data_IF_790488093738
#
_entry.id   IF_790488093738
#
_cell.length_a   1.000
_cell.length_b   1.000
_cell.length_c   1.000
_cell.angle_alpha   90.00
_cell.angle_beta   90.00
_cell.angle_gamma   90.00
#
_symmetry.space_group_name_H-M   'P 1'
#
loop_
_entity.id
_entity.type
_entity.pdbx_description
1 polymer ?
#
# COMPACT_ATOMS: atom_id res chain seq x y z
N UNK A 1 -16.68 21.99 -3.21
CA UNK A 1 -16.49 20.96 -2.35
C UNK A 1 -15.14 21.40 -1.52
N UNK A 2 -14.96 21.51 -0.51
CA UNK A 2 -13.70 21.63 0.45
C UNK A 2 -12.72 20.63 0.46
N UNK A 3 -11.56 21.35 -0.13
CA UNK A 3 -10.21 20.46 -0.49
C UNK A 3 -9.71 19.40 0.80
N UNK A 4 -10.10 20.01 1.74
CA UNK A 4 -10.13 18.92 3.23
C UNK A 4 -11.15 17.48 3.52
N UNK A 5 -12.44 17.80 2.34
CA UNK A 5 -12.95 16.60 2.64
C UNK A 5 -12.84 15.85 1.53
N UNK A 6 -12.12 16.14 0.14
CA UNK A 6 -11.60 15.31 -1.11
C UNK A 6 -10.36 14.83 -0.54
N UNK A 7 -9.74 15.16 0.83
CA UNK A 7 -8.74 14.54 1.02
C UNK A 7 -8.74 13.33 2.33
N UNK A 8 -9.88 13.55 2.95
CA UNK A 8 -10.27 12.38 4.17
C UNK A 8 -11.01 11.37 2.97
N UNK A 9 -11.80 11.71 1.93
CA UNK A 9 -12.33 10.70 1.02
C UNK A 9 -11.60 9.48 0.29
N UNK A 10 -10.44 10.41 0.00
CA UNK A 10 -9.12 9.69 -0.99
C UNK A 10 -8.57 8.74 0.70
N UNK A 11 -8.40 9.21 1.52
CA UNK A 11 -7.39 8.39 3.10
C UNK A 11 -8.70 6.93 3.08
N UNK A 12 -9.84 7.43 3.16
CA UNK A 12 -10.61 6.38 3.19
C UNK A 12 -10.62 5.46 2.37
N UNK A 13 -10.40 5.53 1.23
CA UNK A 13 -10.78 4.65 -0.27
C UNK A 13 -9.33 3.88 -0.37
N UNK A 14 -8.46 4.69 0.30
CA UNK A 14 -7.16 4.31 0.11
C UNK A 14 -6.80 3.53 1.28
N UNK A 15 -7.06 3.16 2.52
CA UNK A 15 -7.25 2.00 3.63
C UNK A 15 -8.39 1.00 3.06
N UNK A 16 -9.51 1.74 2.27
CA UNK A 16 -10.60 0.25 2.22
C UNK A 16 -9.71 -0.41 1.07
N UNK A 17 -8.66 0.48 0.21
CA UNK A 17 -8.08 -1.57 -1.19
C UNK A 17 -7.10 -1.46 -0.14
N UNK A 18 -6.44 -1.33 0.67
CA UNK A 18 -5.13 -2.04 1.88
C UNK A 18 -5.80 -3.19 2.51
N UNK A 19 -7.32 -2.79 3.20
CA UNK A 19 -7.57 -4.06 3.99
C UNK A 19 -8.51 -5.20 2.75
N UNK A 20 -8.20 -5.12 1.63
CA UNK A 20 -8.45 -6.25 0.67
C UNK A 20 -7.41 -7.22 0.43
N UNK A 21 -5.61 -6.19 0.82
CA UNK A 21 -4.68 -7.16 0.82
C UNK A 21 -4.81 -8.37 2.17
N UNK A 22 -3.95 -9.46 2.32
CA UNK A 22 -3.58 -10.10 3.26
C UNK A 22 -3.29 -9.38 4.21
N UNK A 23 -3.01 -9.92 5.72
CA UNK A 23 -2.97 -9.39 6.11
C UNK A 23 -1.15 -9.01 6.52
N UNK A 24 -0.28 -9.50 6.17
CA UNK A 24 1.62 -9.47 6.44
C UNK A 24 1.57 -8.87 4.69
N UNK A 25 0.40 -8.66 3.67
CA UNK A 25 0.67 -7.78 1.97
C UNK A 25 0.36 -6.33 2.94
N UNK A 26 -0.23 -5.79 3.48
CA UNK A 26 -0.72 -5.22 4.22
C UNK A 26 0.48 -4.24 5.00
N UNK A 27 0.84 -5.27 5.96
CA UNK A 27 2.17 -5.06 6.91
C UNK A 27 3.22 -4.02 6.63
N UNK A 28 3.93 -5.13 5.19
CA UNK A 28 4.81 -4.73 4.50
C UNK A 28 4.70 -3.21 3.71
N UNK A 29 3.65 -3.25 2.99
CA UNK A 29 3.16 -1.94 2.40
C UNK A 29 2.79 -0.49 3.38
N UNK A 30 2.70 -0.98 4.38
CA UNK A 30 2.28 -0.04 5.46
C UNK A 30 3.65 0.64 6.32
N UNK A 31 4.58 -0.24 6.71
CA UNK A 31 5.54 0.01 7.53
C UNK A 31 6.67 0.47 6.24
N UNK A 32 6.82 0.30 5.19
CA UNK A 32 7.48 1.00 3.94
C UNK A 32 6.82 2.48 3.51
N UNK A 33 5.80 2.70 3.30
CA UNK A 33 5.39 4.07 2.51
C UNK A 33 5.03 4.93 3.76
N UNK A 34 3.75 4.41 4.70
CA UNK A 34 2.89 5.53 5.79
C UNK A 34 4.42 5.89 6.91
N UNK A 35 5.27 4.77 7.17
CA UNK A 35 6.75 4.66 8.41
C UNK A 35 7.56 5.09 7.05
N UNK A 36 8.15 5.08 6.24
CA UNK A 36 9.48 5.39 5.69
C UNK A 36 9.97 4.38 5.98
N UNK A 37 10.20 3.34 6.76
CA UNK A 37 11.49 2.37 6.93
C UNK A 37 11.90 2.08 5.60
N UNK A 38 13.38 1.81 5.69
CA UNK A 38 14.28 1.33 4.63
C UNK A 38 13.95 -0.25 4.62
N UNK A 39 14.41 -0.65 3.25
CA UNK A 39 13.89 -2.13 3.13
C UNK A 39 14.81 -3.22 4.44
N UNK A 40 15.80 -2.77 4.73
CA UNK A 40 16.95 -3.04 5.62
C UNK A 40 16.31 -2.98 6.92
N UNK A 41 16.18 -2.11 7.85
CA UNK A 41 15.44 -2.03 9.03
C UNK A 41 13.78 -2.55 8.71
N UNK A 42 12.97 -2.70 7.51
CA UNK A 42 11.87 -3.91 7.48
C UNK A 42 12.30 -5.34 7.21
N UNK A 43 13.32 -5.69 6.86
CA UNK A 43 13.97 -6.80 6.50
C UNK A 43 13.96 -7.27 7.96
N UNK A 44 14.84 -6.67 9.19
CA UNK A 44 15.17 -6.66 10.25
C UNK A 44 13.76 -7.02 11.17
N UNK A 45 12.91 -6.40 11.09
CA UNK A 45 11.96 -6.27 11.60
C UNK A 45 10.72 -7.55 11.57
N UNK A 46 10.85 -7.25 10.52
CA UNK A 46 10.08 -9.38 9.85
C UNK A 46 11.16 -10.19 9.85
N UNK A 47 12.25 -10.09 10.67
CA UNK A 47 12.91 -11.68 10.50
C UNK A 47 13.41 -12.14 9.16
N UNK A 48 13.39 -11.70 8.20
CA UNK A 48 13.62 -12.07 6.88
C UNK A 48 14.89 -11.37 6.41
N UNK A 49 15.41 -12.15 4.79
CA UNK A 49 16.47 -11.42 4.20
C UNK A 49 15.34 -10.43 3.41
N UNK A 50 16.44 -9.41 3.03
CA UNK A 50 16.17 -8.13 2.29
C UNK A 50 15.61 -8.83 0.76
N UNK A 51 16.44 -9.55 0.16
CA UNK A 51 15.30 -9.40 -0.83
C UNK A 51 13.99 -10.47 -1.02
N UNK A 52 13.94 -10.99 0.24
CA UNK A 52 12.28 -11.41 0.56
C UNK A 52 11.34 -10.30 0.74
N UNK A 53 11.75 -9.09 1.35
CA UNK A 53 11.05 -7.81 1.45
C UNK A 53 10.90 -7.50 0.12
N UNK A 54 11.89 -7.51 -1.10
CA UNK A 54 11.76 -6.78 -2.00
C UNK A 54 9.99 -7.77 -2.90
N UNK A 55 10.71 -9.23 -2.65
CA UNK A 55 9.44 -9.63 -3.16
C UNK A 55 7.91 -9.73 -2.80
N UNK A 56 8.34 -9.66 -1.62
CA UNK A 56 6.45 -9.63 -0.90
C UNK A 56 6.22 -8.35 -1.16
N UNK A 57 6.99 -7.10 -1.22
CA UNK A 57 6.28 -5.45 -1.50
C UNK A 57 5.77 -5.59 -3.08
N UNK A 58 6.95 -6.25 -4.17
CA UNK A 58 6.54 -6.74 -5.20
C UNK A 58 4.84 -6.69 -5.47
N UNK A 59 4.90 -8.00 -4.88
CA UNK A 59 3.60 -8.92 -4.56
C UNK A 59 2.52 -8.06 -3.88
N UNK A 60 2.48 -7.93 -3.09
CA UNK A 60 1.38 -6.70 -2.02
C UNK A 60 1.18 -5.55 -3.13
N UNK A 61 1.90 -4.86 -3.58
CA UNK A 61 1.95 -4.00 -4.39
C UNK A 61 1.04 -4.68 -6.09
N UNK A 62 1.15 -5.23 -6.10
CA UNK A 62 0.71 -5.88 -7.68
C UNK A 62 -1.03 -6.44 -7.34
N UNK A 63 -1.03 -6.68 -6.44
CA UNK A 63 -2.46 -7.37 -5.46
C UNK A 63 -3.12 -6.12 -5.57
N UNK A 64 -2.50 -5.17 -4.54
CA UNK A 64 -2.58 -3.78 -4.73
C UNK A 64 -3.56 -2.86 -5.36
N UNK A 65 -2.72 -2.94 -6.76
CA UNK A 65 -3.28 -2.37 -8.15
C UNK A 65 -4.02 -3.18 -8.55
N UNK A 66 -4.30 -3.97 -8.40
CA UNK A 66 -5.51 -5.15 -9.10
C UNK A 66 -6.67 -4.94 -8.58
N UNK A 67 -6.77 -4.43 -7.58
CA UNK A 67 -8.03 -4.16 -6.39
C UNK A 67 -8.54 -2.68 -6.51
N UNK A 68 -7.23 -1.63 -6.64
CA UNK A 68 -7.39 -0.55 -7.26
C UNK A 68 -8.46 0.04 -8.68
N UNK A 69 -7.37 -0.91 -9.34
CA UNK A 69 -7.80 -0.72 -10.64
C UNK A 69 -9.62 -1.31 -11.17
N UNK A 70 -9.76 -2.32 -10.19
CA UNK A 70 -11.08 -2.93 -10.15
C UNK A 70 -12.37 -2.44 -9.18
N UNK A 71 -11.94 -2.17 -8.26
CA UNK A 71 -12.93 -1.77 -7.19
C UNK A 71 -12.91 0.14 -7.02
N UNK A 72 -11.64 0.34 -6.86
CA UNK A 72 -11.23 1.97 -6.58
C UNK A 72 -10.66 2.70 -8.07
N UNK A 73 -10.98 2.62 -8.49
CA UNK A 73 -10.86 3.60 -10.10
C UNK A 73 -11.08 4.81 -9.96
N UNK A 74 -11.45 5.51 -8.97
CA UNK A 74 -11.21 6.50 -8.58
C UNK A 74 -9.84 7.48 -7.82
N UNK A 75 -9.64 5.74 -7.48
CA UNK A 75 -7.81 6.19 -6.89
C UNK A 75 -6.68 6.02 -7.90
N UNK A 76 -6.93 6.11 -9.22
CA UNK A 76 -6.07 6.29 -10.64
C UNK A 76 -6.07 7.62 -11.05
N UNK A 77 -5.30 8.70 -9.80
CA UNK A 77 -5.23 9.80 -10.68
C UNK A 77 -5.15 9.69 -12.43
N UNK A 78 -5.36 11.12 -13.05
CA UNK A 78 -4.87 11.54 -14.76
C UNK A 78 -3.70 10.69 -14.58
N UNK A 79 -3.40 9.51 -15.47
CA UNK A 79 -2.16 9.13 -15.88
C UNK A 79 -1.68 10.11 -16.91
N UNK A 80 -0.43 11.26 -16.25
CA UNK A 80 -0.14 11.90 -17.02
C UNK A 80 1.27 11.38 -17.34
#
# INVERSE_FOLDING_TARGET
MDETVIDRERARLIWAALESLREQERVVVYLRYFLNLPERELAEYMGCAQGTVKSRLHRALGKLREVVVQRYPQLLGETT
#
